data_IF_380512719612
#
_entry.id   IF_380512719612
#
_cell.length_a   1.000
_cell.length_b   1.000
_cell.length_c   1.000
_cell.angle_alpha   90.00
_cell.angle_beta   90.00
_cell.angle_gamma   90.00
#
_symmetry.space_group_name_H-M   'P 1'
#
loop_
_entity.id
_entity.type
_entity.pdbx_description
1 polymer ?
#
# COMPACT_ATOMS: atom_id res chain seq x y z
N UNK A 1 26.38 -23.73 -5.69
CA UNK A 1 25.49 -23.22 -5.54
C UNK A 1 25.22 -22.53 -4.35
N UNK A 2 25.84 -21.81 -4.37
CA UNK A 2 25.38 -20.71 -2.74
C UNK A 2 25.17 -19.09 -2.66
N UNK A 3 23.95 -19.36 -2.42
CA UNK A 3 22.89 -18.50 -2.20
C UNK A 3 23.64 -17.02 -1.28
N UNK A 4 23.95 -16.03 -1.97
CA UNK A 4 24.48 -15.13 -1.07
C UNK A 4 23.48 -14.38 -0.33
N UNK A 5 23.36 -14.40 0.66
CA UNK A 5 22.28 -13.23 1.35
C UNK A 5 22.64 -12.16 1.97
N UNK A 6 23.26 -10.58 1.06
CA UNK A 6 23.54 -9.64 1.58
C UNK A 6 22.26 -9.04 2.51
N UNK A 7 22.25 -8.63 3.82
CA UNK A 7 21.56 -7.49 4.69
C UNK A 7 21.02 -6.82 3.97
N UNK A 8 19.56 -6.35 3.44
CA UNK A 8 19.27 -5.53 2.87
C UNK A 8 18.54 -4.27 4.00
N UNK A 9 19.33 -3.64 4.65
CA UNK A 9 19.05 -2.64 5.50
C UNK A 9 18.46 -1.39 5.00
N UNK A 10 17.99 -1.23 3.60
CA UNK A 10 17.54 -0.01 2.93
C UNK A 10 16.06 0.04 3.08
N UNK A 11 15.07 0.17 4.39
CA UNK A 11 14.06 0.60 4.66
C UNK A 11 13.94 1.75 5.87
N UNK A 12 14.79 2.96 5.70
CA UNK A 12 14.07 3.61 6.97
C UNK A 12 12.77 3.99 6.71
N UNK A 13 11.56 3.48 8.01
CA UNK A 13 10.66 3.75 8.23
C UNK A 13 10.51 5.47 8.03
N UNK A 14 9.21 6.06 7.30
CA UNK A 14 8.67 6.50 7.57
C UNK A 14 7.96 6.86 8.80
N UNK A 15 8.46 7.83 9.77
CA UNK A 15 7.69 8.05 10.78
C UNK A 15 7.51 9.61 10.95
N UNK A 16 6.09 9.71 10.91
CA UNK A 16 5.83 11.41 10.66
C UNK A 16 5.59 11.62 12.42
N UNK A 17 6.40 13.17 12.06
CA UNK A 17 5.69 14.32 12.75
C UNK A 17 5.61 14.02 14.11
N UNK A 18 6.64 14.07 14.77
CA UNK A 18 7.02 14.35 16.05
C UNK A 18 8.07 15.41 16.11
N UNK A 19 8.26 16.74 16.43
CA UNK A 19 9.50 17.65 16.12
C UNK A 19 10.73 17.33 17.22
N UNK A 20 10.81 16.06 18.28
CA UNK A 20 12.11 15.59 18.23
C UNK A 20 13.23 15.27 17.34
N UNK A 21 14.16 16.87 17.78
CA UNK A 21 15.58 17.04 17.37
C UNK A 21 16.29 15.58 17.48
N UNK A 22 16.34 15.05 15.75
CA UNK A 22 16.47 13.29 15.80
C UNK A 22 18.40 14.22 15.81
N UNK A 23 18.98 13.50 17.26
CA UNK A 23 20.69 14.24 17.32
C UNK A 23 21.63 12.96 16.18
N UNK A 24 22.16 14.16 15.44
CA UNK A 24 22.97 14.05 14.28
C UNK A 24 23.96 12.58 14.95
N UNK A 25 23.80 11.48 14.14
CA UNK A 25 24.81 10.11 14.59
C UNK A 25 26.58 10.56 14.08
N UNK A 26 26.57 11.32 13.16
CA UNK A 26 28.27 11.82 12.88
C UNK A 26 28.62 12.55 14.00
N UNK A 27 27.94 13.88 14.60
CA UNK A 27 28.64 14.91 15.29
C UNK A 27 28.21 14.74 16.97
N UNK A 28 26.99 13.78 17.17
CA UNK A 28 26.42 14.14 18.33
C UNK A 28 25.36 15.07 18.50
N UNK A 29 25.34 16.18 18.01
CA UNK A 29 24.80 17.33 18.08
C UNK A 29 23.49 17.41 17.39
N UNK A 30 22.33 18.21 18.16
CA UNK A 30 21.17 18.11 16.95
C UNK A 30 21.03 19.34 15.52
N UNK A 31 21.09 19.41 15.02
CA UNK A 31 20.77 19.96 13.87
C UNK A 31 19.92 19.60 12.74
N UNK A 32 19.65 20.83 11.93
CA UNK A 32 18.40 20.28 11.04
C UNK A 32 18.67 20.02 9.57
N UNK A 33 19.95 20.36 9.61
CA UNK A 33 20.25 20.26 8.14
C UNK A 33 22.04 20.07 7.97
N UNK A 34 22.09 18.51 7.29
CA UNK A 34 23.60 17.49 6.75
C UNK A 34 24.44 18.84 7.01
N UNK A 35 24.54 20.30 6.25
CA UNK A 35 25.73 21.12 5.89
C UNK A 35 26.24 22.04 7.11
N UNK A 36 25.17 22.06 7.82
CA UNK A 36 25.16 22.80 9.34
C UNK A 36 26.15 21.46 10.35
N UNK A 37 26.18 20.39 10.06
CA UNK A 37 26.86 19.41 10.86
C UNK A 37 28.61 19.84 10.95
N UNK A 38 28.96 20.08 12.17
CA UNK A 38 30.56 20.11 12.56
C UNK A 38 31.38 19.40 12.31
N UNK A 39 30.71 18.01 11.97
CA UNK A 39 31.76 16.99 11.38
C UNK A 39 31.91 16.91 10.25
N UNK A 40 31.18 17.72 9.33
CA UNK A 40 31.24 17.33 7.56
C UNK A 40 32.46 18.04 7.16
N UNK A 41 33.33 18.81 7.18
CA UNK A 41 34.96 19.18 7.20
C UNK A 41 36.17 18.65 7.97
N UNK A 42 35.55 18.08 8.68
CA UNK A 42 37.02 17.17 9.82
C UNK A 42 37.00 16.00 9.62
N UNK A 43 38.25 15.38 9.59
CA UNK A 43 39.23 14.36 9.42
C UNK A 43 38.69 13.72 10.44
N UNK A 44 38.54 12.47 10.72
CA UNK A 44 38.65 11.53 11.90
C UNK A 44 39.96 10.97 12.06
N UNK A 45 40.14 11.13 13.08
CA UNK A 45 41.98 10.83 13.65
C UNK A 45 41.92 9.70 13.89
N UNK A 46 40.90 8.55 13.67
CA UNK A 46 40.94 7.32 13.84
C UNK A 46 40.72 6.70 12.63
N UNK A 47 40.36 6.59 11.31
CA UNK A 47 40.36 6.59 10.61
C UNK A 47 40.60 7.31 9.15
N UNK A 48 41.18 8.30 9.31
CA UNK A 48 41.09 9.32 8.38
C UNK A 48 39.98 9.51 6.95
N UNK A 49 38.67 9.46 8.03
CA UNK A 49 37.85 9.75 6.99
C UNK A 49 37.15 10.72 7.16
N UNK A 50 35.97 11.33 6.87
CA UNK A 50 35.61 12.93 6.93
C UNK A 50 34.56 12.28 7.50
N UNK A 51 33.57 13.20 7.67
CA UNK A 51 32.17 13.71 8.30
C UNK A 51 31.70 13.36 9.74
N UNK A 52 32.79 12.46 11.07
CA UNK A 52 32.11 12.29 11.62
C UNK A 52 33.64 12.52 12.61
N UNK A 53 33.32 12.28 14.42
CA UNK A 53 34.35 12.86 15.00
C UNK A 53 35.29 11.46 15.64
N UNK A 54 36.14 11.16 16.16
CA UNK A 54 36.88 10.13 16.04
C UNK A 54 35.89 9.57 17.38
N UNK A 55 34.91 10.35 18.71
CA UNK A 55 34.54 9.50 19.10
C UNK A 55 33.18 8.85 18.70
N UNK A 56 33.09 9.52 17.58
CA UNK A 56 31.65 8.72 16.80
C UNK A 56 32.33 7.79 15.91
N UNK A 57 33.57 7.36 15.85
CA UNK A 57 33.98 6.52 14.78
C UNK A 57 33.41 4.65 14.75
N UNK A 58 33.04 4.42 14.13
CA UNK A 58 32.29 3.31 14.09
C UNK A 58 33.63 2.09 13.74
N UNK A 59 34.44 2.27 12.99
CA UNK A 59 35.57 1.82 13.21
C UNK A 59 36.43 1.19 13.95
N UNK A 60 36.68 2.09 14.97
CA UNK A 60 37.40 2.53 16.21
C UNK A 60 36.75 1.16 17.29
N UNK A 61 35.39 0.62 16.73
CA UNK A 61 34.99 -0.72 18.19
C UNK A 61 35.03 -1.75 17.48
N UNK A 62 36.12 -2.39 16.18
CA UNK A 62 35.85 -3.57 15.64
C UNK A 62 37.82 -3.83 15.82
N UNK A 63 38.29 -2.95 16.04
CA UNK A 63 40.07 -3.04 16.86
C UNK A 63 40.36 -4.13 17.83
N UNK A 64 39.08 -4.19 18.70
CA UNK A 64 39.20 -4.66 20.26
C UNK A 64 38.44 -6.22 20.21
N UNK A 65 38.17 -6.58 19.25
CA UNK A 65 37.41 -8.16 19.26
C UNK A 65 37.35 -8.93 18.83
N UNK A 66 38.73 -8.98 18.07
CA UNK A 66 39.54 -9.91 17.11
C UNK A 66 40.09 -11.07 17.32
N UNK A 67 40.27 -11.10 19.06
CA UNK A 67 40.96 -12.30 19.81
C UNK A 67 40.26 -12.83 21.00
N UNK A 68 38.85 -12.63 21.33
CA UNK A 68 38.20 -12.98 22.21
C UNK A 68 36.62 -13.79 21.95
N UNK A 69 37.31 -14.75 22.32
CA UNK A 69 35.96 -16.16 22.04
C UNK A 69 34.87 -15.43 22.79
N UNK A 70 33.60 -14.94 21.75
CA UNK A 70 32.39 -14.91 22.39
C UNK A 70 31.87 -16.15 21.94
N UNK A 71 31.71 -16.55 23.26
CA UNK A 71 30.66 -17.92 23.50
C UNK A 71 29.51 -16.94 23.48
N UNK A 72 28.29 -17.16 22.10
CA UNK A 72 26.88 -16.73 22.23
C UNK A 72 26.36 -17.42 23.36
N UNK A 73 26.35 -16.49 24.62
CA UNK A 73 24.63 -17.04 25.08
C UNK A 73 23.98 -15.92 24.92
N UNK A 74 22.64 -16.57 24.07
CA UNK A 74 21.71 -15.89 24.11
C UNK A 74 21.12 -15.16 25.39
N UNK A 75 21.00 -13.89 25.80
CA UNK A 75 19.92 -13.20 26.62
C UNK A 75 19.49 -12.27 26.29
N UNK A 76 18.25 -12.42 26.44
CA UNK A 76 17.40 -11.19 26.21
C UNK A 76 17.39 -11.02 27.80
N UNK A 77 16.99 -9.62 28.26
CA UNK A 77 16.15 -8.92 29.08
C UNK A 77 17.21 -9.23 30.37
N UNK A 78 18.37 -8.11 30.80
CA UNK A 78 18.43 -7.50 32.09
C UNK A 78 18.97 -6.43 32.46
N UNK A 79 19.20 -5.04 31.67
CA UNK A 79 19.61 -3.80 32.05
C UNK A 79 19.08 -2.98 32.93
N UNK A 80 18.62 -3.22 33.57
CA UNK A 80 17.68 -2.30 35.09
C UNK A 80 18.23 -3.25 36.20
N UNK A 81 18.98 -3.47 36.42
CA UNK A 81 19.64 -3.57 38.05
C UNK A 81 21.14 -3.75 38.18
N UNK A 82 21.67 -2.69 37.32
CA UNK A 82 23.16 -2.36 37.49
C UNK A 82 22.91 -0.94 38.03
N UNK A 83 22.28 0.08 37.76
CA UNK A 83 22.49 0.89 37.91
C UNK A 83 21.79 1.54 39.53
N UNK A 84 20.93 0.49 40.27
CA UNK A 84 20.84 0.65 41.74
C UNK A 84 21.97 -0.20 42.57
N UNK A 85 22.66 -0.94 42.42
CA UNK A 85 23.68 -1.28 42.84
C UNK A 85 24.50 -0.20 43.24
N UNK A 86 25.10 0.77 42.50
CA UNK A 86 25.86 1.99 42.54
C UNK A 86 25.33 2.90 43.54
N UNK A 87 23.87 3.25 43.53
CA UNK A 87 23.00 4.20 44.27
C UNK A 87 23.25 3.69 45.82
N UNK A 88 22.68 2.24 46.14
CA UNK A 88 23.57 2.33 47.27
C UNK A 88 24.42 2.04 48.40
N UNK A 89 25.57 1.70 47.50
CA UNK A 89 27.38 1.83 47.59
C UNK A 89 27.71 3.43 47.63
N UNK A 90 26.47 4.42 47.05
CA UNK A 90 26.99 5.76 47.68
C UNK A 90 26.02 6.14 48.91
N UNK A 91 25.15 5.14 48.79
CA UNK A 91 24.36 5.85 50.46
C UNK A 91 24.68 5.23 51.30
N UNK A 92 25.43 4.01 51.30
CA UNK A 92 26.56 3.45 52.44
C UNK A 92 27.67 4.29 52.93
N UNK A 93 28.72 4.67 51.86
CA UNK A 93 29.37 5.47 51.85
C UNK A 93 29.18 7.07 52.62
N UNK A 94 28.05 7.77 52.32
CA UNK A 94 27.56 8.80 52.77
C UNK A 94 27.18 8.78 54.30
N UNK A 95 26.57 7.63 54.75
CA UNK A 95 26.08 7.10 55.81
C UNK A 95 27.56 7.11 56.68
N UNK A 96 28.03 6.75 56.60
CA UNK A 96 30.06 6.15 57.31
C UNK A 96 30.12 7.87 57.66
N UNK A 97 30.14 8.47 57.04
CA UNK A 97 30.36 9.95 56.60
C UNK A 97 30.00 10.38 57.87
N UNK A 98 28.65 10.61 57.84
CA UNK A 98 27.72 11.20 59.08
C UNK A 98 27.77 10.35 60.24
N UNK A 99 28.18 8.81 60.50
CA UNK A 99 28.74 8.77 61.83
C UNK A 99 29.55 9.05 62.17
N UNK A 100 30.53 9.12 61.64
CA UNK A 100 31.98 9.54 61.76
C UNK A 100 32.39 10.77 62.22
N UNK A 101 30.89 12.05 61.48
CA UNK A 101 30.74 13.34 62.27
C UNK A 101 29.82 13.42 63.64
N UNK A 102 29.19 12.37 63.90
CA UNK A 102 28.18 12.76 64.91
C UNK A 102 29.24 12.14 66.02
N UNK A 103 30.05 10.89 65.93
CA UNK A 103 31.05 10.39 66.76
C UNK A 103 32.26 11.60 67.33
N UNK A 104 32.34 12.50 66.13
CA UNK A 104 33.46 13.76 66.44
C UNK A 104 33.10 14.41 66.83
N UNK A 105 31.52 15.04 67.39
CA UNK A 105 30.94 16.11 67.68
C UNK A 105 30.55 15.66 68.78
N UNK A 106 30.51 14.58 69.51
CA UNK A 106 30.53 14.07 70.88
C UNK A 106 31.56 14.25 71.08
N UNK A 107 32.91 14.16 70.89
CA UNK A 107 33.91 14.80 71.83
C UNK A 107 34.82 16.10 71.26
N UNK A 108 34.04 16.73 71.02
CA UNK A 108 33.78 18.38 71.30
C UNK A 108 32.85 18.97 71.90
N UNK A 109 32.20 17.78 72.74
CA UNK A 109 31.83 18.28 74.00
C UNK A 109 32.26 17.94 75.48
N UNK A 110 33.22 17.56 74.75
CA UNK A 110 34.29 17.66 76.27
C UNK A 110 35.04 18.47 76.54
N UNK A 111 35.10 19.56 75.73
CA UNK A 111 36.16 20.36 75.63
C UNK A 111 35.55 21.39 76.98
N UNK A 112 36.11 22.21 77.61
CA UNK A 112 36.02 22.45 79.15
C UNK A 112 35.32 23.67 78.77
N UNK A 113 34.99 24.44 77.62
CA UNK A 113 34.35 25.40 77.38
C UNK A 113 32.65 25.79 77.93
N UNK A 114 32.25 24.32 78.36
CA UNK A 114 30.99 24.19 78.38
C UNK A 114 30.27 24.47 79.86
N UNK A 115 31.26 25.20 80.96
CA UNK A 115 30.86 25.62 82.07
C UNK A 115 30.08 26.96 81.97
N UNK A 116 30.24 27.90 80.95
CA UNK A 116 29.33 29.66 80.80
C UNK A 116 28.80 29.09 80.65
N UNK A 117 27.75 29.08 81.36
CA UNK A 117 26.22 28.92 81.47
C UNK A 117 25.45 30.84 81.19
N UNK A 118 25.89 31.24 80.15
CA UNK A 118 25.56 32.47 79.70
C UNK A 118 24.15 32.29 79.80
N UNK A 119 23.21 32.86 81.33
CA UNK A 119 21.75 32.45 81.54
C UNK A 119 21.43 33.50 80.11
N UNK A 120 21.53 34.77 79.73
CA UNK A 120 21.03 35.24 79.05
C UNK A 120 20.76 34.17 77.12
N UNK A 121 22.19 33.22 77.12
CA UNK A 121 22.31 32.24 75.76
C UNK A 121 20.13 31.36 75.99
N UNK A 122 20.49 31.33 77.44
CA UNK A 122 19.48 30.07 77.78
C UNK A 122 17.91 30.56 77.56
N UNK A 123 17.82 32.01 78.00
CA UNK A 123 16.46 32.52 77.82
C UNK A 123 16.30 32.77 76.06
N UNK A 124 17.40 32.81 75.09
CA UNK A 124 17.37 33.06 73.88
C UNK A 124 16.69 31.65 73.03
N UNK A 125 16.98 30.67 73.28
CA UNK A 125 16.67 29.12 73.13
C UNK A 125 15.17 28.95 73.91
N UNK A 126 15.19 29.79 75.12
CA UNK A 126 13.60 28.82 75.08
C UNK A 126 12.73 30.05 74.63
N UNK A 127 13.12 31.27 74.38
CA UNK A 127 12.12 32.05 73.25
C UNK A 127 11.70 31.44 71.64
N UNK A 128 12.60 30.60 71.33
CA UNK A 128 12.46 29.81 70.28
C UNK A 128 12.12 28.51 70.13
N UNK A 129 11.14 27.94 71.16
CA UNK A 129 10.60 26.82 71.63
C UNK A 129 9.01 26.81 70.84
N UNK A 130 8.45 27.89 70.72
CA UNK A 130 6.83 28.47 69.74
C UNK A 130 7.39 28.09 68.48
N UNK A 131 8.47 28.77 68.22
CA UNK A 131 8.61 28.53 66.72
C UNK A 131 9.34 27.01 66.26
N UNK A 132 10.01 26.82 67.05
CA UNK A 132 9.93 25.37 66.98
C UNK A 132 8.78 24.03 66.61
N UNK A 133 7.31 24.58 67.69
CA UNK A 133 6.76 23.44 67.37
C UNK A 133 5.91 23.89 66.36
N UNK A 134 5.62 25.45 65.75
CA UNK A 134 4.83 26.10 64.59
C UNK A 134 5.37 25.58 63.69
N UNK A 135 6.69 25.40 63.46
CA UNK A 135 7.21 24.53 62.08
C UNK A 135 7.53 22.86 62.24
N UNK A 136 7.44 22.18 62.98
CA UNK A 136 7.31 21.17 63.44
C UNK A 136 5.69 20.79 62.71
N UNK A 137 4.59 21.89 63.04
CA UNK A 137 2.99 21.38 62.76
C UNK A 137 3.04 22.24 61.09
N UNK A 138 3.74 23.03 60.47
CA UNK A 138 4.07 22.86 59.31
C UNK A 138 4.76 22.20 58.47
N UNK A 139 5.99 21.25 59.35
CA UNK A 139 5.83 20.18 58.68
C UNK A 139 4.78 19.43 58.35
N UNK A 140 4.44 18.59 59.30
CA UNK A 140 3.11 17.69 59.47
C UNK A 140 2.41 17.95 57.95
N UNK A 141 2.03 19.11 58.30
CA UNK A 141 0.76 19.86 57.32
C UNK A 141 1.95 19.46 56.06
N UNK A 142 2.60 20.20 55.69
CA UNK A 142 3.44 19.72 54.13
C UNK A 142 3.85 17.98 53.58
N UNK A 143 3.93 17.36 54.64
CA UNK A 143 3.48 15.75 54.67
C UNK A 143 2.39 15.73 54.12
N UNK A 144 1.46 16.06 54.89
CA UNK A 144 -0.18 15.72 54.46
C UNK A 144 -0.78 15.90 52.94
N UNK A 145 -0.29 17.19 52.56
CA UNK A 145 -0.04 17.58 51.81
C UNK A 145 0.84 17.16 50.13
N UNK A 146 1.59 16.68 50.36
CA UNK A 146 2.30 16.12 49.66
C UNK A 146 1.62 14.08 49.49
N UNK A 147 1.73 13.67 50.33
CA UNK A 147 0.84 12.41 49.99
C UNK A 147 -0.80 12.66 48.94
N UNK A 148 -1.24 13.70 49.05
CA UNK A 148 -2.20 14.16 48.47
C UNK A 148 -2.11 14.41 46.67
N UNK A 149 -0.87 15.34 47.13
CA UNK A 149 -0.36 15.39 45.39
C UNK A 149 0.21 14.25 44.54
N UNK A 150 0.50 13.69 45.64
CA UNK A 150 1.19 12.20 44.57
C UNK A 150 -0.52 11.62 44.54
N UNK A 151 -1.16 11.56 45.47
CA UNK A 151 -2.48 10.53 45.17
C UNK A 151 -3.08 11.44 43.65
N UNK A 152 -3.34 12.35 43.61
CA UNK A 152 -3.55 13.23 42.42
C UNK A 152 -2.88 13.24 40.88
N UNK A 153 -1.96 13.25 41.50
CA UNK A 153 -0.72 12.73 40.32
C UNK A 153 -0.87 11.51 39.66
N UNK A 154 -1.05 10.54 40.54
CA UNK A 154 -1.38 9.21 39.89
C UNK A 154 -2.86 9.11 39.25
N UNK A 155 -3.79 10.02 39.91
CA UNK A 155 -5.11 9.84 39.60
C UNK A 155 -5.16 10.32 38.26
N UNK A 156 -4.33 11.59 37.23
CA UNK A 156 -3.71 12.24 36.31
C UNK A 156 -3.48 10.99 35.43
N UNK A 157 -2.34 10.76 35.93
CA UNK A 157 -1.67 9.68 34.80
C UNK A 157 -2.65 8.65 34.55
N UNK A 158 -3.45 8.04 35.25
CA UNK A 158 -4.45 7.24 35.21
C UNK A 158 -5.80 7.63 33.84
N UNK A 159 -6.27 8.80 34.43
CA UNK A 159 -7.15 9.48 33.00
C UNK A 159 -6.64 9.95 31.89
N UNK A 160 -5.22 10.35 31.83
CA UNK A 160 -4.47 10.18 30.70
C UNK A 160 -4.22 8.93 29.79
N UNK A 161 -3.93 8.21 30.41
CA UNK A 161 -3.87 6.62 29.95
C UNK A 161 -5.17 5.97 29.80
N UNK A 162 -6.54 6.68 30.28
CA UNK A 162 -8.04 6.20 29.53
C UNK A 162 -8.19 7.45 28.69
N UNK A 163 -7.95 8.25 28.67
CA UNK A 163 -7.94 9.08 27.04
C UNK A 163 -7.07 8.89 26.11
N UNK A 164 -5.78 8.00 26.23
CA UNK A 164 -5.02 7.38 25.58
C UNK A 164 -5.88 6.17 24.78
N UNK A 165 -6.27 4.81 25.58
CA UNK A 165 -6.99 4.31 24.95
C UNK A 165 -8.19 4.65 24.41
N UNK A 166 -9.02 5.55 24.53
CA UNK A 166 -10.16 5.83 23.91
C UNK A 166 -9.84 6.94 22.57
N UNK A 167 -8.64 7.42 22.57
CA UNK A 167 -8.10 8.18 21.52
C UNK A 167 -7.75 6.91 20.08
N UNK A 168 -7.19 5.66 20.94
CA UNK A 168 -7.05 4.75 19.94
C UNK A 168 -7.91 3.75 19.20
N UNK A 169 -8.98 3.72 20.45
CA UNK A 169 -10.45 3.11 19.91
C UNK A 169 -11.53 4.04 18.91
N UNK A 170 -11.10 4.95 18.59
CA UNK A 170 -11.72 6.55 17.78
C UNK A 170 -11.18 6.14 16.42
N UNK A 171 -9.89 5.43 16.61
CA UNK A 171 -9.04 5.79 15.42
C UNK A 171 -9.49 4.35 14.96
N UNK A 172 -9.37 3.64 15.54
CA UNK A 172 -9.97 2.04 15.40
C UNK A 172 -11.63 1.65 14.19
N UNK A 173 -12.54 3.07 14.76
CA UNK A 173 -13.62 2.94 14.61
C UNK A 173 -13.81 4.08 13.52
N UNK A 174 -12.88 4.96 13.20
CA UNK A 174 -12.82 5.96 11.82
C UNK A 174 -12.56 5.01 10.79
N UNK A 175 -10.86 4.14 11.34
CA UNK A 175 -11.13 3.28 9.77
C UNK A 175 -11.86 2.20 9.50
N UNK A 176 -12.92 1.45 10.48
CA UNK A 176 -13.85 0.88 10.13
C UNK A 176 -14.63 1.84 9.40
N UNK A 177 -15.25 2.85 9.16
CA UNK A 177 -15.95 3.91 8.60
C UNK A 177 -15.38 4.00 7.26
N UNK A 178 -13.86 4.28 7.12
CA UNK A 178 -13.88 4.43 6.09
C UNK A 178 -13.43 3.40 4.80
N UNK A 179 -13.49 2.19 5.85
CA UNK A 179 -13.68 0.90 5.05
C UNK A 179 -14.89 0.56 4.29
N UNK A 180 -15.95 1.24 5.52
CA UNK A 180 -17.60 1.22 5.10
C UNK A 180 -17.80 1.93 3.66
N UNK A 181 -17.13 3.11 3.47
CA UNK A 181 -17.63 4.08 2.21
C UNK A 181 -16.78 3.25 1.26
N UNK A 182 -15.80 2.79 0.97
CA UNK A 182 -15.14 1.77 0.13
C UNK A 182 -15.88 0.48 -0.48
N UNK A 183 -16.57 0.04 0.52
CA UNK A 183 -17.57 -0.49 0.25
C UNK A 183 -19.03 -0.54 -0.58
N UNK A 184 -19.22 1.14 -0.13
CA UNK A 184 -20.40 1.51 -0.87
C UNK A 184 -20.11 1.94 -2.02
N UNK A 185 -18.62 2.73 -2.28
CA UNK A 185 -18.14 2.48 -3.89
C UNK A 185 -17.86 1.59 -4.41
N UNK A 186 -17.94 0.41 -4.09
CA UNK A 186 -17.48 -0.98 -4.49
C UNK A 186 -19.37 -1.14 -5.09
N UNK A 187 -20.36 -1.29 -4.46
CA UNK A 187 -21.55 -1.74 -5.18
C UNK A 187 -22.05 -0.89 -5.54
N UNK A 188 -21.78 0.71 -5.51
CA UNK A 188 -22.24 1.67 -6.71
C UNK A 188 -21.28 1.23 -7.80
N UNK A 189 -20.29 0.48 -8.33
CA UNK A 189 -19.56 -0.06 -9.58
C UNK A 189 -20.49 -1.20 -9.76
N UNK A 190 -20.88 -1.86 -9.12
CA UNK A 190 -21.27 -3.43 -9.15
C UNK A 190 -23.12 -3.02 -9.77
N UNK A 191 -23.66 -2.39 -8.98
CA UNK A 191 -24.87 -1.78 -9.81
C UNK A 191 -24.68 -1.40 -11.04
N UNK A 192 -23.60 -0.55 -11.53
CA UNK A 192 -23.64 0.23 -12.43
C UNK A 192 -23.10 -0.86 -13.77
N UNK A 193 -22.51 -1.78 -13.58
CA UNK A 193 -22.14 -2.94 -13.80
C UNK A 193 -22.91 -3.81 -14.50
N UNK A 194 -23.95 -3.88 -13.56
CA UNK A 194 -25.20 -4.98 -13.99
C UNK A 194 -26.54 -4.06 -14.75
N UNK A 195 -26.46 -2.67 -14.87
CA UNK A 195 -27.29 -1.94 -15.75
C UNK A 195 -26.68 -1.69 -17.09
N UNK A 196 -25.43 -1.56 -17.27
CA UNK A 196 -24.48 -2.05 -18.86
C UNK A 196 -24.76 -3.14 -19.59
N UNK A 197 -24.77 -4.33 -18.36
CA UNK A 197 -25.33 -5.98 -18.69
C UNK A 197 -26.93 -6.04 -19.19
N UNK A 198 -27.74 -5.51 -18.67
CA UNK A 198 -29.13 -5.27 -19.11
C UNK A 198 -29.23 -4.10 -20.34
N UNK A 199 -28.65 -3.37 -20.41
CA UNK A 199 -28.40 -2.63 -21.73
C UNK A 199 -28.12 -3.37 -22.88
N UNK A 200 -27.08 -3.99 -22.53
CA UNK A 200 -26.52 -4.98 -23.81
C UNK A 200 -27.20 -6.40 -23.78
N UNK A 201 -27.49 -7.08 -22.83
CA UNK A 201 -28.96 -8.18 -23.21
C UNK A 201 -29.90 -7.17 -24.17
N UNK A 202 -30.45 -6.29 -23.91
CA UNK A 202 -31.21 -5.61 -24.69
C UNK A 202 -31.06 -4.98 -25.97
N UNK A 203 -29.57 -4.76 -26.41
CA UNK A 203 -28.81 -4.42 -27.63
C UNK A 203 -28.93 -5.63 -28.19
N UNK A 204 -28.11 -6.74 -27.70
CA UNK A 204 -28.22 -8.10 -28.05
C UNK A 204 -29.39 -8.87 -28.87
N UNK A 205 -30.66 -8.61 -28.09
CA UNK A 205 -31.81 -8.82 -28.59
C UNK A 205 -32.41 -8.42 -29.61
N UNK A 206 -32.00 -6.67 -29.72
CA UNK A 206 -32.85 -6.68 -31.62
C UNK A 206 -31.48 -6.72 -32.40
N UNK A 207 -30.39 -6.95 -32.19
CA UNK A 207 -29.65 -7.44 -33.40
C UNK A 207 -30.24 -8.77 -33.91
N UNK A 208 -30.70 -9.88 -32.25
CA UNK A 208 -31.19 -10.89 -32.98
C UNK A 208 -32.33 -10.89 -33.38
N UNK A 209 -33.51 -9.76 -33.23
CA UNK A 209 -34.30 -9.38 -34.09
C UNK A 209 -34.41 -9.21 -35.07
N UNK A 210 -33.55 -8.00 -35.77
CA UNK A 210 -32.79 -8.16 -36.79
C UNK A 210 -32.78 -9.29 -37.97
N UNK A 211 -31.64 -9.42 -37.67
CA UNK A 211 -31.12 -10.94 -38.23
C UNK A 211 -32.24 -11.76 -37.75
N UNK A 212 -33.58 -12.36 -37.55
CA UNK A 212 -33.88 -13.11 -37.69
C UNK A 212 -35.48 -12.69 -38.93
N UNK A 213 -35.42 -10.76 -38.91
CA UNK A 213 -36.12 -10.65 -40.05
C UNK A 213 -35.87 -10.50 -41.49
N UNK A 214 -33.91 -10.63 -41.12
CA UNK A 214 -33.05 -10.89 -42.79
C UNK A 214 -33.20 -12.30 -43.25
N UNK A 215 -33.34 -12.84 -42.43
CA UNK A 215 -33.91 -14.64 -42.75
C UNK A 215 -34.90 -14.75 -43.27
N UNK A 216 -35.90 -13.95 -42.58
CA UNK A 216 -36.87 -14.21 -43.20
C UNK A 216 -37.39 -13.59 -44.66
N UNK A 217 -36.65 -12.59 -44.85
CA UNK A 217 -36.32 -11.92 -45.83
C UNK A 217 -35.96 -12.70 -47.01
N UNK A 218 -34.87 -13.58 -46.50
CA UNK A 218 -33.78 -14.29 -47.59
C UNK A 218 -35.00 -15.59 -47.90
N UNK A 219 -35.85 -16.21 -46.92
CA UNK A 219 -36.58 -17.04 -47.39
C UNK A 219 -37.63 -16.69 -48.04
N UNK A 220 -38.23 -15.67 -48.15
CA UNK A 220 -39.35 -14.85 -49.39
C UNK A 220 -38.67 -14.66 -50.59
N UNK A 221 -37.48 -13.73 -50.05
CA UNK A 221 -36.99 -14.00 -51.90
C UNK A 221 -36.64 -15.63 -52.55
N UNK A 222 -36.15 -16.65 -52.01
CA UNK A 222 -35.87 -18.10 -52.67
C UNK A 222 -37.13 -18.31 -52.78
N UNK A 223 -38.82 -17.94 -52.41
CA UNK A 223 -39.71 -18.49 -52.74
C UNK A 223 -39.61 -17.86 -53.98
N UNK A 224 -40.00 -17.10 -54.06
CA UNK A 224 -39.85 -16.37 -55.61
C UNK A 224 -39.07 -16.46 -56.24
N UNK A 225 -38.11 -16.44 -56.12
CA UNK A 225 -37.33 -17.36 -57.44
C UNK A 225 -37.63 -18.27 -57.38
N UNK A 226 -37.77 -19.18 -56.55
CA UNK A 226 -38.60 -20.77 -57.07
C UNK A 226 -39.77 -21.06 -57.89
N UNK A 227 -40.51 -19.90 -57.61
CA UNK A 227 -41.81 -19.50 -58.61
C UNK A 227 -41.27 -18.75 -59.75
N UNK A 228 -40.56 -18.23 -60.11
CA UNK A 228 -40.00 -17.72 -60.98
C UNK A 228 -39.64 -18.48 -61.92
N UNK A 229 -38.94 -19.67 -61.18
CA UNK A 229 -38.13 -20.54 -61.74
C UNK A 229 -38.99 -22.08 -62.39
N UNK A 230 -40.14 -21.87 -61.85
CA UNK A 230 -41.38 -23.34 -62.05
C UNK A 230 -42.02 -22.26 -63.19
N UNK A 231 -42.31 -21.83 -63.52
CA UNK A 231 -42.75 -20.46 -64.41
C UNK A 231 -42.18 -20.47 -65.72
N UNK A 232 -41.04 -20.22 -65.78
CA UNK A 232 -39.87 -20.21 -66.68
C UNK A 232 -39.55 -22.04 -67.60
N UNK A 233 -39.92 -22.78 -66.63
CA UNK A 233 -39.75 -24.57 -66.91
C UNK A 233 -41.38 -24.71 -67.59
N UNK A 234 -42.37 -24.23 -67.17
CA UNK A 234 -43.55 -24.36 -68.06
C UNK A 234 -43.49 -23.87 -69.32
N UNK A 235 -42.71 -22.17 -69.47
CA UNK A 235 -42.65 -21.54 -70.48
C UNK A 235 -41.65 -22.08 -71.67
N UNK A 236 -40.99 -22.82 -71.03
CA UNK A 236 -39.76 -23.80 -71.86
C UNK A 236 -40.26 -24.81 -72.36
N UNK A 237 -41.33 -25.47 -71.70
CA UNK A 237 -41.94 -26.88 -71.97
C UNK A 237 -42.92 -26.29 -73.80
N UNK A 238 -43.82 -25.49 -72.78
CA UNK A 238 -44.70 -24.93 -74.19
C UNK A 238 -44.03 -24.62 -75.45
N UNK A 239 -43.02 -23.30 -75.37
CA UNK A 239 -41.93 -23.47 -76.40
C UNK A 239 -41.53 -24.87 -77.36
N UNK A 240 -41.20 -25.74 -76.02
CA UNK A 240 -40.78 -26.74 -77.08
C UNK A 240 -41.75 -27.81 -77.64
N UNK A 241 -42.95 -27.43 -77.66
CA UNK A 241 -44.17 -27.87 -78.08
C UNK A 241 -44.48 -27.44 -79.28
N UNK A 242 -44.52 -25.88 -79.50
CA UNK A 242 -44.75 -25.08 -80.76
C UNK A 242 -43.50 -25.52 -81.36
N UNK A 243 -42.06 -25.75 -80.95
CA UNK A 243 -41.13 -26.22 -81.83
C UNK A 243 -41.34 -27.36 -82.53
N UNK A 244 -42.03 -28.37 -81.26
CA UNK A 244 -42.43 -29.46 -82.04
C UNK A 244 -43.30 -29.42 -83.57
N UNK A 245 -44.14 -28.91 -83.00
CA UNK A 245 -45.53 -28.54 -84.05
C UNK A 245 -45.45 -27.70 -85.18
N UNK A 246 -44.28 -26.70 -84.75
CA UNK A 246 -43.69 -26.16 -86.08
C UNK A 246 -42.41 -27.01 -87.47
N UNK A 247 -41.95 -27.83 -86.62
CA UNK A 247 -41.24 -29.07 -87.00
C UNK A 247 -42.10 -30.14 -87.95
N UNK A 248 -43.57 -30.48 -87.29
CA UNK A 248 -44.10 -31.47 -88.26
C UNK A 248 -44.93 -30.92 -89.38
N UNK A 249 -45.51 -29.04 -89.02
CA UNK A 249 -46.17 -28.27 -89.79
C UNK A 249 -45.03 -28.71 -91.30
N UNK A 250 -43.70 -27.95 -91.42
CA UNK A 250 -42.32 -28.12 -91.76
C UNK A 250 -42.61 -29.33 -93.17
N UNK A 251 -42.54 -30.53 -91.82
CA UNK A 251 -42.67 -31.95 -92.73
C UNK A 251 -43.56 -32.11 -93.59
N UNK A 252 -45.10 -32.00 -93.53
CA UNK A 252 -46.35 -31.38 -93.71
C UNK A 252 -45.90 -30.87 -95.53
N UNK A 253 -45.52 -29.88 -94.83
CA UNK A 253 -45.42 -29.07 -96.49
C UNK A 253 -44.33 -29.56 -96.93
N UNK A 254 -43.02 -29.70 -96.57
CA UNK A 254 -42.13 -31.11 -97.15
C UNK A 254 -42.94 -32.08 -98.41
N UNK A 255 -43.69 -32.93 -97.46
CA UNK A 255 -44.14 -34.21 -98.29
C UNK A 255 -44.67 -33.85 -99.22
N UNK A 256 -45.78 -32.37 -98.89
CA UNK A 256 -46.81 -31.66 -100.29
C UNK A 256 -45.83 -31.03 -101.22
N UNK A 257 -44.40 -31.08 -101.16
CA UNK A 257 -43.39 -30.31 -102.57
C UNK A 257 -43.19 -31.43 -102.66
N UNK A 258 -43.07 -32.46 -102.88
CA UNK A 258 -42.53 -33.81 -103.46
C UNK A 258 -43.30 -34.17 -105.36
N UNK A 259 -44.72 -33.33 -105.40
CA UNK A 259 -44.82 -33.42 -106.91
C UNK A 259 -44.86 -32.86 -108.12
N UNK A 260 -43.79 -31.84 -107.81
CA UNK A 260 -43.66 -31.35 -108.84
C UNK A 260 -42.02 -30.08 -108.77
N UNK A 261 -41.05 -30.57 -109.86
CA UNK A 261 -39.89 -29.48 -110.56
C UNK A 261 -38.31 -30.42 -110.28
N UNK A 262 -38.37 -30.72 -111.03
CA UNK A 262 -37.22 -31.17 -111.67
C UNK A 262 -35.92 -30.30 -111.49
N UNK A 263 -34.60 -30.30 -111.45
CA UNK A 263 -33.33 -29.50 -111.86
C UNK A 263 -32.91 -28.54 -110.18
N UNK A 264 -31.54 -28.42 -110.85
CA UNK A 264 -30.13 -28.65 -111.26
C UNK A 264 -29.20 -28.69 -109.95
N UNK A 265 -28.24 -28.95 -110.30
CA UNK A 265 -26.69 -29.32 -109.74
C UNK A 265 -26.28 -27.85 -109.68
N UNK A 266 -25.47 -27.24 -108.32
CA UNK A 266 -24.72 -26.00 -107.81
C UNK A 266 -24.70 -26.24 -106.24
N UNK A 267 -23.24 -27.25 -106.76
CA UNK A 267 -21.90 -26.42 -106.53
C UNK A 267 -21.61 -25.48 -104.44
N UNK A 268 -20.17 -26.27 -104.23
CA UNK A 268 -19.77 -26.23 -103.11
C UNK A 268 -19.12 -24.88 -103.02
N UNK A 269 -19.18 -24.80 -101.70
CA UNK A 269 -18.31 -23.13 -101.41
C UNK A 269 -18.12 -23.51 -99.88
N UNK A 270 -17.23 -23.89 -99.75
CA UNK A 270 -16.14 -24.53 -97.99
C UNK A 270 -15.91 -22.67 -97.76
N UNK A 271 -16.81 -22.22 -96.20
CA UNK A 271 -16.30 -21.33 -95.51
C UNK A 271 -15.73 -21.42 -94.43
N UNK A 272 -14.16 -21.87 -94.22
CA UNK A 272 -13.74 -21.41 -92.65
C UNK A 272 -14.09 -20.61 -92.18
N UNK A 273 -14.72 -20.28 -90.69
CA UNK A 273 -14.26 -18.98 -89.85
C UNK A 273 -14.50 -19.34 -88.33
N UNK A 274 -12.78 -19.42 -88.22
CA UNK A 274 -12.49 -19.45 -86.91
C UNK A 274 -13.03 -18.16 -86.39
N UNK A 275 -13.45 -17.60 -85.47
CA UNK A 275 -13.63 -16.84 -84.56
C UNK A 275 -12.73 -17.23 -83.16
N UNK A 276 -12.09 -16.39 -83.18
CA UNK A 276 -11.03 -16.34 -81.72
C UNK A 276 -11.96 -16.07 -80.40
N UNK A 277 -11.60 -16.57 -79.62
CA UNK A 277 -12.09 -16.65 -78.17
C UNK A 277 -11.23 -15.04 -77.41
N UNK A 278 -11.26 -13.81 -77.23
CA UNK A 278 -10.51 -13.05 -76.41
C UNK A 278 -11.62 -13.49 -74.85
N UNK A 279 -10.45 -13.80 -73.81
CA UNK A 279 -10.55 -13.86 -72.63
C UNK A 279 -10.00 -12.63 -72.08
N UNK A 280 -10.72 -11.59 -71.69
CA UNK A 280 -10.96 -10.13 -70.52
C UNK A 280 -10.53 -10.80 -69.38
N UNK A 281 -8.68 -10.68 -68.79
CA UNK A 281 -8.98 -11.18 -67.60
C UNK A 281 -9.01 -9.11 -67.15
N UNK A 282 -10.23 -9.34 -65.68
CA UNK A 282 -10.08 -8.11 -65.19
C UNK A 282 -9.64 -8.39 -63.63
N UNK A 283 -8.85 -7.64 -62.96
CA UNK A 283 -8.03 -7.99 -61.83
C UNK A 283 -8.95 -7.80 -60.67
#
# INVERSE_FOLDING_TARGET
>A
MDFNLKPQWSMWRHNHFTHQYQVCGKCGLAHHRFEMCLAYNKRCFSCDKFGHFARQCFTARSRSSLFGKIRCTKSTKSKVSSEQKNSTKKQQRDNHRLIQYYSNKNSLRELPFSSVRNSAIVNFFDKAVPLKVELKQANIQLRKNKSVISATSELLKRAQENIRTLTCKLVDSQNQLDSTEKLKACLDKITKLEKEKEDNAACMKKISDQNNFLILKCEYQTYEIGNITTQNHELRDKSKTLTDQTADIANQIRIGRTHHINRPNASQCSGNGRFQNQRTFYR
#
